data_IF_212108135408
#
_entry.id   IF_212108135408
#
_cell.length_a   1.000
_cell.length_b   1.000
_cell.length_c   1.000
_cell.angle_alpha   90.00
_cell.angle_beta   90.00
_cell.angle_gamma   90.00
#
_symmetry.space_group_name_H-M   'P 1'
#
loop_
_entity.id
_entity.type
_entity.pdbx_description
1 polymer ?
#
# COMPACT_ATOMS: atom_id res chain seq x y z
N UNK A 1 7.96 16.40 -17.34
CA UNK A 1 6.46 15.24 -16.72
C UNK A 1 5.61 15.83 -16.39
N UNK A 2 4.38 15.56 -16.58
CA UNK A 2 3.31 15.84 -16.06
C UNK A 2 3.24 14.88 -15.07
N UNK A 3 2.70 15.01 -14.00
CA UNK A 3 2.33 14.37 -12.71
C UNK A 3 1.07 13.96 -12.78
N UNK A 4 1.21 12.21 -12.84
CA UNK A 4 -0.17 11.71 -12.87
C UNK A 4 -1.21 11.85 -11.94
N UNK A 5 -2.19 11.94 -11.81
CA UNK A 5 -3.38 12.30 -11.50
C UNK A 5 -3.84 11.48 -10.67
N UNK A 6 -3.39 11.36 -9.41
CA UNK A 6 -4.11 9.74 -8.24
C UNK A 6 -5.41 10.67 -7.33
N UNK A 7 -6.25 10.71 -8.66
CA UNK A 7 -7.61 10.75 -7.77
C UNK A 7 -7.88 9.55 -6.66
N UNK A 8 -9.05 9.79 -5.61
CA UNK A 8 -9.64 9.01 -4.94
C UNK A 8 -9.87 7.44 -5.18
N UNK A 9 -10.73 7.62 -6.25
CA UNK A 9 -10.84 6.69 -7.57
C UNK A 9 -9.92 5.48 -7.82
N UNK A 10 -8.81 6.35 -8.57
CA UNK A 10 -8.11 5.65 -8.76
C UNK A 10 -6.61 4.59 -7.67
N UNK A 11 -6.70 5.74 -6.77
CA UNK A 11 -6.10 5.19 -5.62
C UNK A 11 -6.77 3.92 -4.71
N UNK A 12 -7.84 4.07 -5.03
CA UNK A 12 -8.93 2.61 -4.64
C UNK A 12 -8.59 1.75 -4.92
N UNK A 13 -8.53 1.74 -6.61
CA UNK A 13 -8.74 0.92 -7.54
C UNK A 13 -7.18 0.38 -8.06
N UNK A 14 -6.30 1.20 -7.89
CA UNK A 14 -4.91 0.70 -7.50
C UNK A 14 -4.62 -0.05 -6.02
N UNK A 15 -5.32 -0.11 -5.53
CA UNK A 15 -5.27 -0.92 -3.80
C UNK A 15 -5.60 -2.42 -3.81
N UNK A 16 -7.24 -2.54 -4.99
CA UNK A 16 -7.77 -3.34 -5.15
C UNK A 16 -7.30 -4.49 -6.03
N UNK A 17 -5.93 -3.98 -7.05
CA UNK A 17 -5.69 -4.66 -7.91
C UNK A 17 -3.91 -5.10 -6.93
N UNK A 18 -3.65 -4.43 -5.91
CA UNK A 18 -2.77 -4.95 -4.84
C UNK A 18 -3.04 -6.38 -4.42
N UNK A 19 -4.24 -6.47 -4.16
CA UNK A 19 -4.56 -7.46 -3.34
C UNK A 19 -4.21 -8.65 -4.20
N UNK A 20 -4.60 -8.98 -5.53
CA UNK A 20 -3.98 -10.06 -6.23
C UNK A 20 -2.76 -10.08 -6.67
N UNK A 21 -1.89 -9.02 -6.06
CA UNK A 21 -0.52 -8.99 -6.51
C UNK A 21 0.70 -8.97 -5.20
N UNK A 22 0.56 -10.05 -4.35
CA UNK A 22 1.20 -9.80 -3.14
C UNK A 22 2.50 -9.65 -2.97
N UNK A 23 3.33 -10.10 -4.08
CA UNK A 23 4.75 -9.68 -4.43
C UNK A 23 4.89 -8.59 -4.75
N UNK A 24 4.61 -7.60 -4.94
CA UNK A 24 4.46 -6.39 -5.04
C UNK A 24 4.69 -5.82 -3.88
N UNK A 25 3.75 -6.48 -2.66
CA UNK A 25 3.71 -5.10 -0.95
C UNK A 25 4.25 -6.24 -0.39
N UNK A 26 3.81 -7.69 -0.02
CA UNK A 26 4.25 -8.27 1.12
C UNK A 26 5.93 -9.23 1.08
N UNK A 27 6.91 -8.58 2.08
CA UNK A 27 8.07 -8.86 1.68
C UNK A 27 8.37 -9.75 2.55
N UNK A 28 7.32 -10.72 3.01
CA UNK A 28 7.34 -12.41 3.62
C UNK A 28 7.01 -12.74 2.55
N UNK A 29 6.51 -12.61 1.46
CA UNK A 29 6.71 -13.51 0.15
C UNK A 29 7.95 -13.61 -0.34
N UNK A 30 8.01 -14.75 -1.07
CA UNK A 30 9.26 -15.65 -1.71
C UNK A 30 9.77 -14.29 -2.86
N UNK A 31 7.93 -14.31 -3.46
CA UNK A 31 8.20 -13.90 -5.04
C UNK A 31 8.68 -12.49 -4.86
N UNK A 32 8.66 -11.62 -3.63
CA UNK A 32 9.03 -10.14 -3.29
C UNK A 32 10.06 -10.33 -3.52
N UNK A 33 11.26 -11.06 -3.17
CA UNK A 33 12.74 -10.72 -3.94
C UNK A 33 13.01 -11.04 -5.70
N UNK A 34 11.88 -11.62 -5.83
CA UNK A 34 11.87 -11.63 -7.14
C UNK A 34 11.80 -10.44 -8.00
N UNK A 35 13.12 -9.87 -8.49
CA UNK A 35 12.52 -8.18 -9.08
C UNK A 35 12.62 -8.35 -10.39
N UNK A 36 12.46 -9.33 -11.44
CA UNK A 36 11.74 -9.21 -12.72
C UNK A 36 10.17 -9.24 -12.61
N UNK A 37 9.37 -10.38 -11.80
CA UNK A 37 8.03 -10.39 -11.32
C UNK A 37 7.81 -9.33 -11.06
N UNK A 38 8.61 -8.32 -9.82
CA UNK A 38 8.33 -6.87 -9.73
C UNK A 38 7.76 -5.94 -10.56
N UNK A 39 9.26 -5.78 -11.36
CA UNK A 39 9.52 -4.67 -12.59
C UNK A 39 8.10 -5.05 -13.36
N UNK A 40 7.89 -6.80 -14.08
CA UNK A 40 6.49 -6.63 -14.69
C UNK A 40 5.23 -6.64 -14.15
N UNK A 41 5.26 -6.60 -13.22
CA UNK A 41 3.86 -6.28 -12.58
C UNK A 41 3.58 -4.68 -12.51
N UNK A 42 4.76 -3.96 -11.83
CA UNK A 42 4.95 -2.51 -12.31
C UNK A 42 4.65 -2.22 -13.28
N UNK A 43 4.85 -2.79 -14.14
CA UNK A 43 4.86 -2.42 -16.00
C UNK A 43 3.34 -2.29 -16.66
N UNK A 44 2.43 -4.06 -16.19
CA UNK A 44 1.30 -4.02 -16.57
C UNK A 44 0.59 -3.10 -15.60
N UNK A 45 1.02 -2.22 -14.25
CA UNK A 45 0.23 -1.60 -13.80
C UNK A 45 0.36 0.01 -14.29
N UNK A 46 1.37 0.01 -15.21
CA UNK A 46 1.76 1.52 -15.93
C UNK A 46 0.98 1.55 -17.21
N UNK A 47 0.85 0.35 -17.77
CA UNK A 47 -0.06 0.40 -18.80
C UNK A 47 -1.07 0.64 -18.64
N UNK A 48 -2.15 -0.38 -17.28
CA UNK A 48 -3.19 -0.32 -17.23
C UNK A 48 -3.80 1.31 -17.00
N UNK A 49 -2.81 2.19 -16.39
CA UNK A 49 -3.13 3.77 -15.49
C UNK A 49 -2.56 4.65 -16.87
N UNK A 50 -2.45 4.17 -18.04
CA UNK A 50 -1.70 5.32 -19.03
C UNK A 50 -0.77 5.91 -17.82
N UNK A 51 0.22 5.72 -17.42
CA UNK A 51 1.24 6.10 -17.01
C UNK A 51 2.79 5.40 -16.85
N UNK A 52 3.47 6.28 -16.58
CA UNK A 52 4.99 5.09 -16.70
C UNK A 52 5.46 4.59 -14.93
N UNK A 53 6.27 3.49 -15.25
CA UNK A 53 6.26 2.63 -14.21
C UNK A 53 7.08 3.37 -13.18
N UNK A 54 8.03 4.19 -12.86
CA UNK A 54 8.07 5.03 -11.87
C UNK A 54 7.32 5.56 -11.44
N UNK A 55 6.11 6.34 -11.76
CA UNK A 55 4.66 7.11 -11.27
C UNK A 55 3.97 6.02 -10.43
N UNK A 56 3.92 4.98 -10.88
CA UNK A 56 3.57 3.33 -9.81
C UNK A 56 4.25 3.42 -8.79
N UNK A 57 5.44 3.00 -9.17
CA UNK A 57 6.57 2.64 -8.12
C UNK A 57 6.58 3.80 -7.18
N UNK A 58 6.62 5.05 -7.39
CA UNK A 58 6.62 6.39 -6.53
C UNK A 58 5.09 6.33 -5.57
N UNK A 59 4.34 6.00 -6.05
CA UNK A 59 2.63 6.26 -5.66
C UNK A 59 2.60 4.86 -4.57
N UNK A 60 3.55 3.68 -5.37
CA UNK A 60 3.36 2.08 -4.37
C UNK A 60 4.25 2.46 -2.91
N UNK A 61 5.59 3.04 -3.30
CA UNK A 61 6.18 3.26 -2.20
C UNK A 61 6.12 4.76 -0.82
N UNK A 62 4.68 5.53 -1.38
CA UNK A 62 4.10 6.37 -0.82
C UNK A 62 3.31 5.64 0.01
N UNK A 63 2.22 5.03 -0.87
CA UNK A 63 1.34 4.41 -0.21
C UNK A 63 1.89 3.07 0.88
N UNK A 64 2.82 2.37 1.06
CA UNK A 64 3.10 1.48 1.93
C UNK A 64 3.99 2.36 3.09
N UNK A 65 4.50 3.74 2.74
CA UNK A 65 4.87 4.80 3.91
C UNK A 65 3.75 5.17 4.50
N UNK A 66 2.71 5.57 4.00
CA UNK A 66 1.38 5.80 4.66
C UNK A 66 0.78 4.69 5.46
N UNK A 67 0.37 3.30 5.27
CA UNK A 67 0.34 2.29 5.76
C UNK A 67 1.26 1.72 7.07
N UNK A 68 2.29 1.68 6.83
CA UNK A 68 3.32 1.50 8.06
C UNK A 68 3.26 2.24 9.37
N UNK A 69 3.28 3.97 8.96
CA UNK A 69 2.78 4.48 9.70
C UNK A 69 1.65 4.80 10.46
N UNK A 70 0.21 4.20 9.84
CA UNK A 70 -0.61 4.74 10.59
C UNK A 70 -0.66 2.96 10.99
N UNK A 71 -0.49 2.14 10.66
CA UNK A 71 -0.04 0.81 11.40
C UNK A 71 0.97 1.08 12.66
N UNK A 72 1.77 1.91 12.53
CA UNK A 72 3.15 2.23 13.82
C UNK A 72 1.95 3.51 15.43
N UNK A 73 0.75 4.18 14.64
CA UNK A 73 -0.02 5.14 15.31
C UNK A 73 -0.96 3.68 16.10
N UNK A 74 -1.41 2.74 15.39
CA UNK A 74 -2.65 1.74 15.75
C UNK A 74 -2.05 0.91 16.84
N UNK A 75 -0.29 0.54 16.59
CA UNK A 75 0.28 -0.54 17.56
C UNK A 75 0.39 0.11 18.54
N UNK A 76 1.05 2.23 19.07
CA UNK A 76 1.82 2.44 19.69
C UNK A 76 0.25 2.64 20.55
N UNK A 77 0.38 1.25 21.96
CA UNK A 77 0.29 1.87 23.26
C UNK A 77 0.95 2.76 23.83
N UNK A 78 0.95 3.61 23.99
CA UNK A 78 2.20 4.16 24.95
C UNK A 78 2.13 3.79 26.05
N UNK A 79 3.49 3.43 26.37
CA UNK A 79 3.99 2.58 27.84
C UNK A 79 3.62 4.26 29.01
N UNK A 80 2.78 3.67 29.79
CA UNK A 80 2.48 5.00 30.33
C UNK A 80 0.70 6.14 30.72
N UNK A 81 -0.16 5.90 29.40
CA UNK A 81 -1.46 6.57 29.94
C UNK A 81 -2.34 5.83 29.95
N UNK A 82 -2.81 6.06 31.02
CA UNK A 82 -4.51 5.09 31.86
C UNK A 82 -5.20 5.84 30.39
N UNK A 83 -6.43 4.43 30.20
CA UNK A 83 -7.86 4.96 29.70
C UNK A 83 -7.71 4.88 28.04
N UNK A 84 -7.89 3.72 27.60
CA UNK A 84 -8.69 3.44 26.74
C UNK A 84 -8.99 3.95 25.37
N UNK A 85 -8.43 4.44 24.69
CA UNK A 85 -8.81 4.83 23.01
C UNK A 85 -7.76 4.16 22.34
N UNK A 86 -8.01 2.90 21.63
CA UNK A 86 -6.90 2.30 20.67
C UNK A 86 -7.27 3.45 19.04
N UNK A 87 -6.53 4.00 19.00
CA UNK A 87 -6.73 5.02 17.73
C UNK A 87 -6.91 4.26 16.76
N UNK A 88 -8.15 4.27 15.66
CA UNK A 88 -8.77 4.26 14.66
C UNK A 88 -8.38 4.82 13.69
N UNK A 89 -7.55 4.33 12.81
CA UNK A 89 -7.21 5.40 11.59
C UNK A 89 -7.85 6.01 10.96
N UNK A 90 -7.79 7.06 10.63
CA UNK A 90 -8.80 8.34 9.64
C UNK A 90 -8.69 7.56 8.25
N UNK A 91 -7.60 7.05 7.82
CA UNK A 91 -7.35 6.90 6.40
C UNK A 91 -8.33 5.95 5.93
N UNK A 92 -9.34 6.26 5.01
CA UNK A 92 -10.18 5.44 4.40
C UNK A 92 -9.46 3.89 3.71
N UNK A 93 -8.01 4.16 3.39
CA UNK A 93 -7.71 2.78 2.80
C UNK A 93 -6.96 2.18 3.94
N UNK A 94 -7.02 2.51 4.99
CA UNK A 94 -6.46 1.65 6.35
C UNK A 94 -6.77 0.36 6.50
N UNK A 95 -8.41 0.49 6.62
CA UNK A 95 -8.99 -1.05 6.64
C UNK A 95 -8.98 -2.19 5.55
N UNK A 96 -8.68 -1.65 4.33
CA UNK A 96 -9.08 -2.16 3.31
C UNK A 96 -7.86 -2.99 2.99
N UNK A 97 -6.33 -1.91 3.25
CA UNK A 97 -5.61 -2.49 3.28
C UNK A 97 -5.05 -3.58 4.05
N UNK A 98 -5.18 -3.31 5.63
CA UNK A 98 -5.11 -4.19 6.61
C UNK A 98 -5.82 -5.30 6.73
N UNK A 99 -7.17 -5.67 5.98
CA UNK A 99 -7.64 -6.96 5.89
C UNK A 99 -6.38 -7.76 4.72
N UNK A 100 -6.01 -6.71 3.53
CA UNK A 100 -5.28 -7.84 2.57
C UNK A 100 -4.12 -8.10 3.17
N UNK A 101 -3.68 -7.16 4.18
CA UNK A 101 -2.32 -7.41 4.77
C UNK A 101 -2.51 -8.80 6.41
N UNK A 102 -3.36 -8.67 6.64
CA UNK A 102 -4.05 -9.96 8.02
C UNK A 102 -4.30 -11.36 7.55
N UNK A 103 -4.19 -11.04 6.24
CA UNK A 103 -4.89 -12.92 5.69
C UNK A 103 -3.81 -13.96 5.80
N UNK A 104 -2.84 -13.46 6.19
CA UNK A 104 -1.77 -14.54 6.67
C UNK A 104 -1.41 -14.60 8.17
#
# INVERSE_FOLDING_TARGET
MSKFDWTKEKTKFLISLLEGLPHLWDVSQAEYKNRSKRAAAIEQLAEHFSTDSGEIGRKLHNLRTQFNNELRKTRKRKSGQGSSEVYTSKWEFFEVWKYSALKF
#
